data_IF_594600330786
#
_entry.id   IF_594600330786
#
_cell.length_a   1.000
_cell.length_b   1.000
_cell.length_c   1.000
_cell.angle_alpha   90.00
_cell.angle_beta   90.00
_cell.angle_gamma   90.00
#
_symmetry.space_group_name_H-M   'P 1'
#
loop_
_entity.id
_entity.type
_entity.pdbx_description
1 polymer ?
#
# COMPACT_ATOMS: atom_id res chain seq x y z
N UNK A 1 -1.57 34.81 -2.99
CA UNK A 1 -0.44 33.64 -3.07
C UNK A 1 -1.01 32.34 -3.66
N UNK A 2 -0.69 31.88 -4.96
CA UNK A 2 -0.99 30.07 -4.95
C UNK A 2 0.26 29.45 -5.39
N UNK A 3 -0.38 28.91 -3.84
CA UNK A 3 0.83 27.63 -3.85
C UNK A 3 0.72 26.66 -4.91
N UNK A 4 1.81 26.58 -5.94
CA UNK A 4 1.84 25.81 -6.48
C UNK A 4 1.51 24.31 -5.99
N UNK A 5 0.93 23.61 -6.02
CA UNK A 5 0.31 21.79 -5.66
C UNK A 5 1.33 21.38 -6.59
N UNK A 6 2.68 20.82 -5.97
CA UNK A 6 3.56 20.15 -6.54
C UNK A 6 2.52 18.80 -7.00
N UNK A 7 3.14 18.89 -8.15
CA UNK A 7 2.41 16.86 -8.75
C UNK A 7 2.23 16.02 -7.97
N UNK A 8 1.07 15.96 -7.46
CA UNK A 8 1.10 14.83 -6.37
C UNK A 8 1.16 13.22 -7.06
N UNK A 9 2.42 12.69 -6.72
CA UNK A 9 3.03 11.40 -7.50
C UNK A 9 1.44 10.10 -7.73
N UNK A 10 1.13 9.78 -8.30
CA UNK A 10 0.34 9.06 -8.98
C UNK A 10 0.95 7.39 -8.44
N UNK A 11 0.58 6.74 -7.87
CA UNK A 11 0.85 5.04 -8.01
C UNK A 11 0.28 4.15 -8.03
N UNK A 12 0.49 3.55 -8.87
CA UNK A 12 -0.57 2.50 -9.59
C UNK A 12 0.21 0.84 -9.63
N UNK A 13 -0.79 -0.05 -9.71
CA UNK A 13 0.46 -1.44 -10.49
C UNK A 13 1.60 -1.18 -10.76
N UNK A 14 1.55 -0.23 -12.14
CA UNK A 14 3.26 -0.68 -12.67
C UNK A 14 3.75 0.72 -11.55
N UNK A 15 3.86 0.90 -10.43
CA UNK A 15 4.71 1.52 -10.08
C UNK A 15 5.45 0.65 -8.90
N UNK A 16 5.31 -0.82 -9.39
CA UNK A 16 5.88 -1.67 -8.35
C UNK A 16 7.58 -2.04 -8.69
N UNK A 17 7.95 -1.81 -7.79
CA UNK A 17 9.44 -1.66 -7.71
C UNK A 17 10.54 -0.36 -7.92
N UNK A 18 9.52 0.34 -8.07
CA UNK A 18 10.32 1.91 -8.26
C UNK A 18 10.89 1.96 -6.66
N UNK A 19 11.93 2.52 -6.48
CA UNK A 19 12.49 3.28 -5.21
C UNK A 19 11.73 4.83 -4.87
N UNK A 20 11.43 4.70 -3.57
CA UNK A 20 10.36 5.61 -3.39
C UNK A 20 11.46 6.15 -1.87
N UNK A 21 11.27 7.33 -1.51
CA UNK A 21 11.28 7.73 0.05
C UNK A 21 10.31 7.68 0.08
N UNK A 22 9.99 7.61 1.86
CA UNK A 22 8.66 7.39 3.44
C UNK A 22 8.07 9.13 2.61
N UNK A 23 8.91 9.85 2.53
CA UNK A 23 8.21 11.42 2.34
C UNK A 23 7.38 11.43 1.01
N UNK A 24 7.83 10.63 0.02
CA UNK A 24 7.30 10.39 -1.46
C UNK A 24 6.29 9.71 -1.17
N UNK A 25 6.10 8.39 -0.54
CA UNK A 25 5.05 7.70 -0.34
C UNK A 25 3.97 8.29 0.44
N UNK A 26 4.24 9.22 1.41
CA UNK A 26 3.14 9.35 2.17
C UNK A 26 2.52 10.59 1.55
N UNK A 27 3.00 11.25 0.70
CA UNK A 27 2.17 12.53 -0.15
C UNK A 27 1.76 12.03 -1.84
N UNK A 28 1.94 10.16 -1.56
CA UNK A 28 1.26 9.67 -3.13
C UNK A 28 0.09 9.79 -2.83
N UNK A 29 -0.55 10.03 -4.41
CA UNK A 29 -2.10 9.29 -4.13
C UNK A 29 -1.98 7.87 -4.77
N UNK A 30 -2.60 7.06 -4.47
CA UNK A 30 -2.69 5.70 -4.70
C UNK A 30 -3.96 5.50 -5.28
N UNK A 31 -3.96 4.49 -6.43
CA UNK A 31 -5.22 3.87 -7.07
C UNK A 31 -5.59 2.57 -6.56
N UNK A 32 -6.98 2.95 -5.98
CA UNK A 32 -8.21 2.17 -5.17
C UNK A 32 -7.95 0.31 -5.63
N UNK A 33 -7.97 -0.07 -4.80
CA UNK A 33 -7.77 -1.70 -5.40
C UNK A 33 -6.69 -2.66 -5.49
N UNK A 34 -5.74 -1.78 -4.92
CA UNK A 34 -4.35 -2.48 -4.52
C UNK A 34 -3.67 -1.71 -3.47
N UNK A 35 -3.10 -2.74 -3.03
CA UNK A 35 -2.15 -2.50 -1.36
C UNK A 35 -0.86 -1.78 -1.84
N UNK A 36 -0.55 -0.99 -1.11
CA UNK A 36 0.79 -0.48 -1.50
C UNK A 36 1.51 -0.48 -0.07
N UNK A 37 2.82 -0.93 -0.55
CA UNK A 37 3.91 -1.05 0.70
C UNK A 37 5.09 -0.76 0.57
N UNK A 38 5.81 -0.28 1.49
CA UNK A 38 7.15 0.70 1.14
C UNK A 38 7.61 -0.19 2.18
N UNK A 39 9.14 -1.00 1.49
CA UNK A 39 10.20 -1.77 2.35
C UNK A 39 11.54 -1.23 1.56
N UNK A 40 12.28 -1.08 2.99
CA UNK A 40 13.78 -0.48 2.56
C UNK A 40 13.93 0.53 0.95
N UNK A 41 12.73 0.92 1.38
CA UNK A 41 12.66 2.31 0.06
C UNK A 41 11.94 1.70 -1.51
N UNK A 42 11.66 0.20 -1.15
CA UNK A 42 10.87 -0.27 -2.57
C UNK A 42 9.18 -0.34 -2.38
N UNK A 43 8.89 -0.30 -3.60
CA UNK A 43 7.47 0.03 -3.09
C UNK A 43 7.01 -1.35 -3.66
N UNK A 44 6.17 -1.85 -3.23
CA UNK A 44 5.77 -3.15 -3.19
C UNK A 44 4.20 -3.04 -3.62
N UNK A 45 3.38 -3.50 -4.78
CA UNK A 45 2.22 -3.30 -4.82
C UNK A 45 1.57 -5.13 -5.40
N UNK A 46 0.53 -4.73 -4.37
CA UNK A 46 0.03 -6.18 -4.26
C UNK A 46 -1.87 -6.07 -4.57
N UNK A 47 -2.28 -6.99 -5.12
CA UNK A 47 -3.99 -6.85 -5.33
C UNK A 47 -4.62 -6.72 -4.08
N UNK A 48 -5.60 -6.60 -3.87
CA UNK A 48 -6.48 -6.49 -2.38
C UNK A 48 -6.85 -8.21 -2.20
N UNK A 49 -6.31 -8.49 -1.19
CA UNK A 49 -6.21 -9.70 -0.86
C UNK A 49 -7.84 -10.51 -0.85
N UNK A 50 -8.36 -11.82 -1.59
CA UNK A 50 -9.62 -12.01 -2.06
C UNK A 50 -9.89 -12.43 -0.74
N UNK A 51 -11.38 -12.83 -0.68
CA UNK A 51 -12.03 -13.58 0.70
C UNK A 51 -11.53 -14.46 1.42
N UNK A 52 -11.12 -15.58 0.30
CA UNK A 52 -10.22 -16.94 0.58
C UNK A 52 -8.89 -16.54 1.62
N UNK A 53 -8.17 -15.65 1.24
CA UNK A 53 -6.84 -15.08 1.58
C UNK A 53 -7.30 -14.48 3.06
N UNK A 54 -8.50 -13.57 3.08
CA UNK A 54 -8.74 -12.85 4.53
C UNK A 54 -9.16 -13.71 5.91
N UNK A 55 -9.84 -14.84 5.13
CA UNK A 55 -10.41 -15.87 5.99
C UNK A 55 -9.66 -16.43 6.75
N UNK A 56 -8.23 -17.03 6.36
CA UNK A 56 -7.52 -17.93 6.79
C UNK A 56 -6.68 -16.44 8.37
N UNK A 57 -6.92 -15.71 7.99
CA UNK A 57 -6.55 -14.74 8.46
C UNK A 57 -6.99 -14.43 9.75
N UNK A 58 -8.33 -14.09 9.51
CA UNK A 58 -9.28 -14.20 10.61
C UNK A 58 -9.65 -15.44 11.52
N UNK A 59 -9.35 -16.16 11.29
CA UNK A 59 -9.14 -17.89 11.83
C UNK A 59 -7.79 -17.72 12.81
N UNK A 60 -6.73 -17.34 11.94
CA UNK A 60 -5.47 -17.26 12.84
C UNK A 60 -5.50 -16.13 13.77
N UNK A 61 -5.89 -14.77 13.76
CA UNK A 61 -6.48 -13.70 14.62
C UNK A 61 -7.50 -14.03 15.90
N UNK A 62 -8.07 -15.32 15.31
CA UNK A 62 -9.25 -15.51 16.76
C UNK A 62 -7.90 -17.10 17.33
N UNK A 63 -7.47 -17.36 17.03
CA UNK A 63 -6.31 -18.06 18.02
C UNK A 63 -5.75 -17.66 18.74
N UNK A 64 -4.88 -16.37 17.73
CA UNK A 64 -4.07 -15.99 18.92
C UNK A 64 -4.55 -15.14 19.95
N UNK A 65 -5.73 -14.72 19.75
CA UNK A 65 -6.80 -13.67 21.13
C UNK A 65 -7.17 -14.63 21.79
N UNK A 66 -7.23 -15.74 21.78
CA UNK A 66 -7.91 -16.79 22.83
C UNK A 66 -6.45 -17.64 23.79
N UNK A 67 -5.52 -17.13 23.13
CA UNK A 67 -4.10 -17.73 24.23
C UNK A 67 -3.54 -16.65 24.77
#
# INVERSE_FOLDING_TARGET
MATAEAPTLQLGPRSNGMMLDPWEFDAADFERGWRYELINGLLIVNPVPRRPERDQNEELRYWLRKH
#
